data_IF_419859791873
#
_entry.id   IF_419859791873
#
_cell.length_a   1.000
_cell.length_b   1.000
_cell.length_c   1.000
_cell.angle_alpha   90.00
_cell.angle_beta   90.00
_cell.angle_gamma   90.00
#
_symmetry.space_group_name_H-M   'P 1'
#
loop_
_entity.id
_entity.type
_entity.pdbx_description
1 polymer ?
#
# COMPACT_ATOMS: atom_id res chain seq x y z
N UNK A 1 6.41 -23.76 4.45
CA UNK A 1 6.26 -22.97 4.38
C UNK A 1 6.47 -21.94 3.83
N UNK A 2 6.38 -21.45 2.55
CA UNK A 2 7.46 -20.59 2.00
C UNK A 2 6.86 -19.01 2.64
N UNK A 3 7.75 -18.82 2.72
CA UNK A 3 8.10 -16.65 3.48
C UNK A 3 8.68 -15.71 2.75
N UNK A 4 8.32 -14.89 3.15
CA UNK A 4 8.81 -13.68 2.04
C UNK A 4 9.07 -13.23 3.37
N UNK A 5 10.26 -11.83 3.37
CA UNK A 5 10.79 -10.94 4.06
C UNK A 5 10.30 -9.90 3.24
N UNK A 6 9.76 -8.49 4.16
CA UNK A 6 9.68 -7.25 3.43
C UNK A 6 10.31 -6.79 4.39
N UNK A 7 11.23 -5.62 3.73
CA UNK A 7 11.86 -4.47 4.75
C UNK A 7 12.26 -3.26 3.72
N UNK A 8 12.30 -2.42 4.30
CA UNK A 8 12.66 -1.21 3.73
C UNK A 8 12.75 0.39 4.98
N UNK A 9 12.80 1.41 4.03
CA UNK A 9 12.66 2.74 4.45
C UNK A 9 11.82 3.49 4.33
N UNK A 10 11.10 4.61 4.47
CA UNK A 10 10.31 5.55 4.25
C UNK A 10 10.78 6.90 4.88
N UNK A 11 11.57 7.64 4.01
CA UNK A 11 11.88 9.08 4.18
C UNK A 11 10.92 10.24 4.42
N UNK A 12 10.47 10.85 5.14
CA UNK A 12 9.68 11.39 5.37
C UNK A 12 10.44 13.12 5.47
N UNK A 13 9.41 14.38 5.20
CA UNK A 13 10.01 15.43 4.52
C UNK A 13 9.69 16.36 5.92
N UNK A 14 8.51 16.59 6.29
CA UNK A 14 8.59 17.75 7.69
C UNK A 14 7.63 17.10 8.81
N UNK A 15 5.96 16.59 8.05
CA UNK A 15 5.33 16.31 9.14
C UNK A 15 5.35 14.99 9.88
N UNK A 16 6.50 14.83 10.48
CA UNK A 16 6.75 13.76 11.59
C UNK A 16 5.76 12.74 12.40
N UNK A 17 4.76 14.21 12.46
CA UNK A 17 3.53 13.90 13.89
C UNK A 17 2.53 13.63 13.20
N UNK A 18 2.28 13.84 12.18
CA UNK A 18 0.83 13.77 11.43
C UNK A 18 0.87 12.28 10.88
N UNK A 19 2.48 11.84 10.17
CA UNK A 19 2.53 10.79 9.61
C UNK A 19 2.54 9.70 10.81
N UNK A 20 3.18 10.17 12.03
CA UNK A 20 3.29 8.85 12.99
C UNK A 20 2.24 8.46 13.76
N UNK A 21 1.10 9.33 13.61
CA UNK A 21 -0.52 9.53 13.94
C UNK A 21 -1.32 8.56 13.43
N UNK A 22 -0.86 8.74 12.06
CA UNK A 22 -1.43 7.81 10.69
C UNK A 22 -1.33 6.34 10.74
N UNK A 23 -0.40 5.99 10.98
CA UNK A 23 1.08 4.88 11.23
C UNK A 23 0.07 4.11 12.16
N UNK A 24 0.64 4.85 13.80
CA UNK A 24 -0.48 3.91 15.12
C UNK A 24 -1.70 3.90 15.00
N UNK A 25 -2.17 5.23 13.86
CA UNK A 25 -3.77 4.86 13.21
C UNK A 25 -4.44 3.61 12.89
N UNK A 26 -3.32 2.94 12.25
CA UNK A 26 -3.33 1.54 11.29
C UNK A 26 -3.92 0.62 12.08
N UNK A 27 -3.37 -0.37 13.24
CA UNK A 27 -3.83 -0.76 13.81
C UNK A 27 -3.23 -2.29 13.76
N UNK A 28 -4.17 -3.36 13.86
CA UNK A 28 -3.99 -4.64 13.62
C UNK A 28 -4.85 -4.82 11.88
N UNK A 29 -3.97 -4.77 10.68
CA UNK A 29 -4.62 -6.09 9.57
C UNK A 29 -4.25 -6.83 10.10
N UNK A 30 -5.38 -7.82 10.22
CA UNK A 30 -5.90 -9.66 9.75
C UNK A 30 -5.83 -10.01 8.11
N UNK A 31 -6.24 -8.99 7.50
CA UNK A 31 -6.54 -9.33 6.24
C UNK A 31 -5.23 -9.21 4.94
N UNK A 32 -4.84 -10.62 4.28
CA UNK A 32 -3.67 -10.62 3.88
C UNK A 32 -3.96 -10.22 2.47
N UNK A 33 -2.65 -9.26 1.82
CA UNK A 33 -1.55 -9.22 2.68
C UNK A 33 -1.57 -8.22 3.63
N UNK A 34 -1.15 -8.35 5.09
CA UNK A 34 -1.60 -7.84 6.12
C UNK A 34 -0.59 -6.35 6.36
N UNK A 35 -1.23 -4.95 6.25
CA UNK A 35 0.16 -4.16 7.04
C UNK A 35 -0.66 -3.69 8.53
N UNK A 36 0.62 -3.55 9.38
CA UNK A 36 -0.02 -3.28 10.93
C UNK A 36 0.55 -2.09 10.99
N UNK A 37 0.81 -1.41 12.21
CA UNK A 37 1.43 -0.44 13.01
C UNK A 37 2.65 -1.08 13.32
N UNK A 38 2.91 -2.19 14.12
CA UNK A 38 3.84 -2.91 14.22
C UNK A 38 4.73 -3.60 13.63
N UNK A 39 4.54 -3.20 12.17
CA UNK A 39 5.90 -3.71 10.80
C UNK A 39 6.52 -2.15 10.77
N UNK A 40 6.01 -1.30 11.77
CA UNK A 40 7.06 0.20 11.24
C UNK A 40 7.81 0.42 12.83
N UNK A 41 8.96 0.57 12.08
CA UNK A 41 10.30 1.39 13.53
C UNK A 41 9.70 2.79 13.18
N UNK A 42 9.13 3.19 13.89
CA UNK A 42 8.68 5.02 14.23
C UNK A 42 10.33 5.58 14.59
N UNK A 43 11.24 5.14 14.93
CA UNK A 43 12.55 6.00 15.52
C UNK A 43 11.68 6.46 16.58
N UNK A 44 12.94 6.97 17.26
CA UNK A 44 12.34 8.34 18.82
C UNK A 44 12.67 9.61 18.29
N UNK A 45 11.42 10.21 18.46
CA UNK A 45 11.29 11.75 18.15
C UNK A 45 11.55 12.73 19.05
N UNK A 46 11.38 12.02 20.36
CA UNK A 46 11.46 12.72 21.58
C UNK A 46 13.27 13.34 21.63
N UNK A 47 13.81 12.87 20.76
CA UNK A 47 15.43 12.82 21.41
C UNK A 47 15.58 14.27 20.53
N UNK A 48 14.79 14.72 19.27
CA UNK A 48 14.41 15.58 18.37
C UNK A 48 13.64 17.22 18.94
N UNK A 49 13.16 16.89 20.05
CA UNK A 49 12.88 17.91 20.90
C UNK A 49 13.37 18.23 22.43
N UNK A 50 14.40 18.79 22.24
CA UNK A 50 14.95 19.48 23.53
C UNK A 50 14.44 20.71 23.66
N UNK A 51 14.06 20.94 24.37
CA UNK A 51 13.42 22.31 25.43
C UNK A 51 12.60 22.99 24.44
N UNK A 52 11.80 22.58 23.72
CA UNK A 52 10.61 23.35 23.03
C UNK A 52 11.15 23.88 21.51
N UNK A 53 12.44 23.66 21.46
CA UNK A 53 13.27 24.06 19.87
C UNK A 53 13.45 22.67 19.36
N UNK A 54 12.82 22.74 17.59
CA UNK A 54 12.89 21.40 16.83
C UNK A 54 14.31 22.09 16.99
N UNK A 55 15.51 20.90 16.84
CA UNK A 55 16.73 21.33 16.39
C UNK A 55 16.88 20.98 14.86
N UNK A 56 16.85 21.77 14.66
CA UNK A 56 16.85 22.20 12.63
C UNK A 56 18.53 21.93 12.61
N UNK A 57 19.01 22.15 13.27
CA UNK A 57 20.42 22.46 13.18
C UNK A 57 21.52 20.88 12.97
N UNK A 58 20.92 19.79 13.00
CA UNK A 58 21.59 18.96 12.79
C UNK A 58 21.48 18.00 11.39
N UNK A 59 21.96 17.99 10.73
CA UNK A 59 22.24 17.88 9.15
C UNK A 59 21.80 16.41 8.72
N UNK A 60 20.49 15.51 8.85
CA UNK A 60 20.09 14.83 8.16
C UNK A 60 18.32 15.14 8.26
N UNK A 61 18.46 16.19 7.68
CA UNK A 61 17.10 16.86 7.50
C UNK A 61 15.41 16.09 6.83
N UNK A 62 15.87 14.83 6.59
CA UNK A 62 14.82 13.81 6.50
C UNK A 62 14.34 12.79 7.83
N UNK A 63 13.55 12.75 8.74
CA UNK A 63 13.37 11.29 9.61
C UNK A 63 12.57 10.00 8.75
N UNK A 64 13.20 8.84 9.12
CA UNK A 64 13.13 7.82 8.63
C UNK A 64 12.47 6.53 9.08
N UNK A 65 11.19 6.48 8.52
CA UNK A 65 10.27 5.23 9.21
C UNK A 65 11.05 3.81 8.70
N UNK A 66 11.39 3.12 9.35
CA UNK A 66 11.69 1.46 8.90
C UNK A 66 10.31 1.07 8.59
N UNK A 67 10.13 -0.07 7.75
CA UNK A 67 9.24 -1.47 7.43
C UNK A 67 9.86 -2.45 7.47
N UNK A 68 9.33 -3.50 8.33
CA UNK A 68 10.10 -5.03 8.11
C UNK A 68 8.70 -5.71 8.35
N UNK A 69 8.18 -6.83 7.66
CA UNK A 69 7.53 -7.86 8.09
C UNK A 69 8.07 -9.37 7.21
N UNK A 70 7.57 -9.79 8.40
CA UNK A 70 7.46 -11.35 7.55
C UNK A 70 6.23 -12.23 7.21
N UNK A 71 5.91 -12.44 6.20
CA UNK A 71 4.65 -12.98 5.53
C UNK A 71 4.58 -13.97 4.80
N UNK A 72 3.42 -14.75 4.42
CA UNK A 72 3.34 -16.01 3.62
C UNK A 72 3.79 -15.63 2.00
N UNK A 73 4.75 -16.64 1.73
CA UNK A 73 4.70 -16.37 -0.09
C UNK A 73 3.93 -16.25 -0.82
N UNK A 74 2.71 -16.33 -0.47
CA UNK A 74 1.75 -16.26 -1.34
C UNK A 74 1.30 -14.32 -1.93
N UNK A 75 2.11 -13.27 -0.55
CA UNK A 75 2.54 -12.08 -1.30
C UNK A 75 2.92 -11.95 -2.34
N UNK A 76 3.86 -13.16 -3.24
CA UNK A 76 4.41 -12.99 -4.62
C UNK A 76 3.18 -13.36 -5.69
N UNK A 77 2.14 -13.96 -5.25
CA UNK A 77 0.81 -13.82 -6.28
C UNK A 77 0.31 -12.74 -6.83
N UNK A 78 0.10 -12.50 -8.06
CA UNK A 78 -0.06 -11.12 -8.60
C UNK A 78 -1.35 -10.56 -8.35
N UNK A 79 -2.28 -10.98 -7.75
CA UNK A 79 -3.38 -10.46 -7.05
C UNK A 79 -3.06 -9.86 -5.72
N UNK A 80 -2.10 -10.68 -4.91
CA UNK A 80 -2.26 -10.27 -3.30
C UNK A 80 -0.97 -8.78 -3.74
N UNK A 81 0.18 -9.30 -4.51
CA UNK A 81 1.03 -8.54 -4.84
C UNK A 81 0.68 -7.13 -5.05
N UNK A 82 -0.39 -6.95 -6.15
CA UNK A 82 -1.00 -6.10 -6.23
C UNK A 82 -1.92 -4.93 -5.08
N UNK A 83 -2.27 -5.95 -4.54
CA UNK A 83 -2.94 -5.58 -3.01
C UNK A 83 -1.90 -4.86 -1.82
N UNK A 84 -0.85 -5.87 -2.09
CA UNK A 84 0.04 -5.06 -0.95
C UNK A 84 0.46 -3.16 -1.53
N UNK A 85 1.01 -3.41 -3.38
CA UNK A 85 0.80 -2.16 -2.85
C UNK A 85 0.06 -1.14 -2.97
N UNK A 86 -1.28 -1.48 -3.23
CA UNK A 86 -2.63 -0.70 -3.09
C UNK A 86 -2.29 -0.36 -1.99
N UNK A 87 -2.35 -1.27 -0.71
CA UNK A 87 -2.39 -0.88 0.94
C UNK A 87 -1.30 -0.41 1.09
N UNK A 88 0.19 0.11 0.75
CA UNK A 88 1.49 1.01 0.64
C UNK A 88 1.30 2.22 0.34
N UNK A 89 0.78 2.07 -0.65
CA UNK A 89 0.53 3.50 -1.17
C UNK A 89 -0.84 4.36 -0.79
N UNK A 90 -1.31 3.57 -0.13
CA UNK A 90 -2.17 4.43 0.85
C UNK A 90 -1.83 4.78 2.22
N UNK A 91 -0.92 3.79 2.56
CA UNK A 91 -0.43 4.46 3.79
C UNK A 91 0.31 5.54 3.23
N UNK A 92 1.53 5.82 2.51
CA UNK A 92 2.22 6.99 1.76
C UNK A 92 0.92 7.74 1.37
N UNK A 93 0.02 7.85 0.82
CA UNK A 93 -0.83 9.28 0.68
C UNK A 93 -1.26 9.55 1.98
N UNK A 94 -0.99 8.97 3.16
CA UNK A 94 -1.45 9.59 4.58
C UNK A 94 -0.55 10.58 5.50
N UNK A 95 0.56 10.08 4.92
CA UNK A 95 1.95 10.45 5.36
C UNK A 95 2.79 11.47 4.61
N UNK A 96 3.64 12.26 5.30
CA UNK A 96 4.78 13.16 4.15
C UNK A 96 6.18 12.84 3.64
N UNK A 97 5.75 11.69 3.26
CA UNK A 97 6.66 11.30 2.48
C UNK A 97 7.39 11.28 1.04
N UNK A 98 8.77 11.49 1.25
CA UNK A 98 9.45 11.89 -0.14
C UNK A 98 9.85 10.89 -1.17
N UNK A 99 10.05 9.77 -0.45
CA UNK A 99 10.59 8.50 -1.03
C UNK A 99 10.96 7.41 -0.04
N UNK A 100 9.77 6.01 -0.48
CA UNK A 100 10.10 4.61 0.07
C UNK A 100 10.98 3.60 -1.02
N UNK A 101 11.40 2.55 -0.50
CA UNK A 101 11.60 2.06 -1.07
C UNK A 101 11.79 0.57 0.15
N UNK A 102 11.19 -0.76 -0.63
CA UNK A 102 10.93 -2.01 0.32
C UNK A 102 11.59 -2.96 -0.80
N UNK A 103 12.16 -3.96 -0.11
CA UNK A 103 13.11 -4.87 -0.45
C UNK A 103 12.20 -6.33 0.09
N UNK A 104 11.72 -6.91 -1.26
CA UNK A 104 11.04 -8.33 -1.40
C UNK A 104 11.90 -9.25 -1.49
N UNK A 105 12.15 -10.13 -0.78
CA UNK A 105 13.06 -11.51 -0.12
C UNK A 105 11.76 -12.42 -0.34
N UNK A 106 11.84 -13.86 -1.07
CA UNK A 106 11.71 -14.93 -0.66
C UNK A 106 12.87 -15.72 0.31
N UNK A 107 12.37 -16.42 1.04
CA UNK A 107 12.72 -17.31 2.17
C UNK A 107 13.89 -18.31 1.98
N UNK A 108 13.10 -18.89 0.57
CA UNK A 108 13.21 -19.83 -0.31
C UNK A 108 13.86 -20.20 -1.48
N UNK A 109 13.72 -18.73 -1.83
CA UNK A 109 14.50 -18.26 -3.42
C UNK A 109 15.48 -17.21 -3.15
N UNK A 110 16.79 -16.89 -3.92
CA UNK A 110 17.66 -15.82 -4.04
C UNK A 110 16.84 -14.79 -4.90
N UNK A 111 15.54 -14.69 -5.15
CA UNK A 111 15.11 -13.77 -5.95
C UNK A 111 14.90 -12.55 -5.02
N UNK A 112 15.15 -11.24 -5.71
CA UNK A 112 14.72 -9.95 -5.03
C UNK A 112 14.94 -8.64 -5.82
N UNK A 113 13.82 -8.42 -4.97
CA UNK A 113 13.46 -6.63 -5.77
C UNK A 113 13.06 -5.87 -4.85
N UNK A 114 13.57 -4.85 -5.13
CA UNK A 114 12.80 -3.28 -4.36
C UNK A 114 11.38 -2.54 -5.44
N UNK A 115 10.70 -2.67 -4.70
CA UNK A 115 10.00 -1.38 -4.63
C UNK A 115 10.34 0.19 -4.50
N UNK A 116 10.12 0.96 -4.77
CA UNK A 116 10.31 2.50 -4.96
C UNK A 116 9.52 3.42 -5.37
N UNK A 117 9.09 4.37 -4.29
CA UNK A 117 8.21 5.35 -4.53
C UNK A 117 9.03 6.73 -4.30
N UNK A 118 8.83 7.85 -5.42
CA UNK A 118 9.06 9.13 -5.32
C UNK A 118 8.40 10.36 -5.29
N UNK A 119 7.71 10.70 -4.58
CA UNK A 119 6.46 11.63 -4.22
C UNK A 119 6.83 12.75 -5.42
N UNK A 120 6.23 13.26 -6.09
CA UNK A 120 6.14 13.65 -7.35
C UNK A 120 6.52 15.23 -6.95
N UNK A 121 6.46 15.71 -5.56
CA UNK A 121 6.56 17.35 -5.10
C UNK A 121 8.09 17.54 -5.02
N UNK A 122 8.66 16.12 -4.89
CA UNK A 122 10.28 15.99 -3.97
C UNK A 122 10.74 15.11 -4.92
N UNK A 123 10.32 15.08 -6.33
CA UNK A 123 11.10 14.01 -7.36
C UNK A 123 12.56 14.84 -7.76
N UNK A 124 13.21 13.74 -7.71
CA UNK A 124 14.64 13.49 -8.81
C UNK A 124 14.68 13.85 -9.66
N UNK A 125 13.48 12.85 -10.54
CA UNK A 125 13.61 12.13 -11.78
C UNK A 125 12.47 13.15 -12.53
N UNK A 126 12.72 14.09 -12.88
CA UNK A 126 11.85 14.76 -13.65
C UNK A 126 11.51 14.44 -15.74
N UNK A 127 12.98 14.11 -16.03
CA UNK A 127 12.86 14.06 -17.03
C UNK A 127 12.49 13.35 -18.16
N UNK A 128 11.70 12.87 -19.05
CA UNK A 128 11.42 11.39 -19.23
C UNK A 128 12.73 10.57 -19.60
N UNK A 129 13.69 11.39 -20.25
CA UNK A 129 14.73 10.40 -20.27
C UNK A 129 15.22 9.72 -18.72
N UNK A 130 15.34 10.58 -17.89
CA UNK A 130 15.92 9.59 -16.77
C UNK A 130 14.70 8.80 -16.19
N UNK A 131 13.58 9.00 -16.49
CA UNK A 131 12.34 7.85 -16.46
C UNK A 131 12.90 6.84 -17.20
N UNK A 132 12.82 6.81 -18.12
CA UNK A 132 13.23 5.92 -19.00
C UNK A 132 14.62 4.75 -18.84
N UNK A 133 15.78 5.64 -18.51
CA UNK A 133 17.00 5.29 -18.17
C UNK A 133 16.50 4.24 -17.02
N UNK A 134 15.68 4.64 -15.73
CA UNK A 134 15.67 4.23 -14.71
C UNK A 134 14.56 3.12 -14.15
N UNK A 135 14.01 2.89 -15.27
CA UNK A 135 12.52 1.72 -15.95
C UNK A 135 12.01 2.43 -14.88
N UNK A 136 11.49 4.08 -14.62
CA UNK A 136 10.63 4.47 -13.89
C UNK A 136 9.53 4.91 -14.49
N UNK A 137 7.98 4.68 -13.85
CA UNK A 137 6.37 5.04 -13.94
C UNK A 137 6.28 6.09 -13.66
N UNK A 138 5.75 7.57 -14.15
CA UNK A 138 5.25 8.63 -13.66
C UNK A 138 3.63 8.22 -13.50
N UNK A 139 3.22 8.72 -12.21
CA UNK A 139 2.13 8.90 -12.04
C UNK A 139 1.92 10.66 -11.73
N UNK A 140 0.20 10.77 -11.07
CA UNK A 140 -0.23 11.89 -10.62
C UNK A 140 0.78 12.18 -9.43
N UNK A 141 1.11 11.51 -8.65
CA UNK A 141 1.28 11.81 -7.35
C UNK A 141 3.02 11.44 -7.10
N UNK A 142 3.65 10.77 -8.09
CA UNK A 142 4.95 9.86 -7.40
C UNK A 142 5.39 9.06 -9.15
N UNK A 143 7.34 8.96 -9.02
CA UNK A 143 7.63 8.30 -9.50
C UNK A 143 7.51 6.74 -8.97
N UNK A 144 7.02 5.79 -9.53
CA UNK A 144 7.70 4.38 -8.95
C UNK A 144 7.96 3.43 -10.03
N UNK A 145 9.03 2.30 -9.48
CA UNK A 145 9.95 1.45 -10.15
C UNK A 145 9.80 -0.06 -9.11
N UNK A 146 10.53 -0.96 -10.10
CA UNK A 146 10.59 -2.00 -9.35
C UNK A 146 12.15 -2.31 -10.05
N UNK A 147 12.63 -3.65 -9.50
CA UNK A 147 13.96 -4.16 -9.78
C UNK A 147 14.80 -3.96 -8.12
N UNK A 148 16.09 -4.84 -8.34
CA UNK A 148 17.34 -3.98 -7.45
C UNK A 148 17.67 -2.87 -7.83
N UNK A 149 17.64 -1.61 -6.77
CA UNK A 149 17.47 -0.24 -6.63
C UNK A 149 18.26 0.06 -5.63
N UNK A 150 19.25 1.41 -5.50
CA UNK A 150 20.01 2.13 -4.98
C UNK A 150 18.74 2.77 -4.22
N UNK A 151 19.24 3.24 -2.91
CA UNK A 151 18.02 4.03 -1.99
C UNK A 151 18.00 5.43 -2.50
N UNK A 152 18.73 5.82 -3.98
CA UNK A 152 18.49 7.23 -5.02
C UNK A 152 17.11 6.66 -5.63
N UNK A 153 16.66 5.77 -6.25
CA UNK A 153 16.27 5.09 -6.77
C UNK A 153 16.59 4.29 -8.31
N UNK A 154 18.18 4.98 -8.13
CA UNK A 154 18.89 4.06 -9.33
C UNK A 154 18.60 2.58 -9.56
N UNK A 155 18.56 2.22 -10.82
CA UNK A 155 18.58 0.85 -10.98
C UNK A 155 19.89 0.35 -11.10
N UNK A 156 20.05 -0.80 -10.35
CA UNK A 156 21.63 -1.24 -10.01
C UNK A 156 22.01 -2.67 -11.44
N UNK A 157 20.75 -3.03 -12.39
CA UNK A 157 20.68 -4.48 -12.55
C UNK A 157 19.95 -3.89 -14.22
N UNK A 158 20.36 -4.45 -15.42
CA UNK A 158 19.65 -4.17 -16.68
C UNK A 158 17.63 -4.73 -16.34
N UNK A 159 17.00 -3.99 -17.46
CA UNK A 159 15.55 -4.17 -16.75
C UNK A 159 15.45 -5.55 -17.49
N UNK A 160 15.85 -6.42 -18.27
CA UNK A 160 15.60 -7.79 -18.16
C UNK A 160 15.56 -8.55 -17.17
N UNK A 161 16.27 -8.05 -16.10
CA UNK A 161 16.82 -9.25 -15.01
C UNK A 161 15.78 -8.58 -14.04
N UNK A 162 14.96 -7.22 -14.28
CA UNK A 162 14.09 -7.23 -12.83
C UNK A 162 13.61 -8.09 -13.17
N UNK A 163 13.17 -8.63 -11.68
CA UNK A 163 12.06 -9.72 -10.96
C UNK A 163 10.74 -8.93 -10.93
N UNK A 164 9.68 -9.39 -11.62
CA UNK A 164 8.93 -8.78 -12.00
C UNK A 164 8.67 -7.30 -12.57
N UNK A 165 8.67 -7.60 -13.77
CA UNK A 165 8.56 -6.30 -14.44
C UNK A 165 7.00 -6.21 -15.46
N UNK A 166 7.09 -4.55 -15.27
CA UNK A 166 5.61 -3.94 -16.02
C UNK A 166 4.93 -4.98 -16.65
N UNK A 167 6.24 -5.77 -17.66
CA UNK A 167 5.16 -6.77 -18.48
C UNK A 167 4.19 -7.88 -18.07
N UNK A 168 4.45 -8.11 -16.75
CA UNK A 168 4.53 -9.51 -15.56
C UNK A 168 3.03 -8.58 -15.03
N UNK A 169 3.53 -7.41 -14.06
CA UNK A 169 3.01 -6.21 -13.05
C UNK A 169 2.31 -4.94 -13.73
N UNK A 170 1.75 -4.60 -14.67
CA UNK A 170 1.27 -3.56 -14.55
C UNK A 170 1.37 -2.76 -13.64
N UNK A 171 1.75 -1.42 -13.57
CA UNK A 171 1.60 -0.21 -13.00
C UNK A 171 0.98 0.71 -13.68
N UNK A 172 -0.01 1.29 -12.83
CA UNK A 172 -0.57 1.30 -11.27
C UNK A 172 -1.43 0.21 -11.59
N UNK A 173 -1.13 -0.82 -10.61
CA UNK A 173 -2.59 -1.60 -9.88
C UNK A 173 -3.35 -1.83 -10.21
N UNK A 174 -4.34 -1.92 -11.04
CA UNK A 174 -6.10 -1.64 -11.52
C UNK A 174 -6.44 -3.30 -11.28
N UNK A 175 -7.66 -2.90 -10.66
CA UNK A 175 -8.57 -4.15 -10.51
C UNK A 175 -9.57 -3.80 -11.90
N UNK A 176 -10.02 -5.21 -12.33
CA UNK A 176 -11.09 -5.02 -13.17
C UNK A 176 -11.96 -4.58 -12.98
N UNK A 177 -12.27 -3.47 -13.98
CA UNK A 177 -13.36 -2.10 -13.47
C UNK A 177 -14.61 -3.06 -13.57
N UNK A 178 -14.82 -3.58 -14.58
CA UNK A 178 -16.35 -4.79 -14.57
C UNK A 178 -16.70 -5.25 -13.72
N UNK A 179 -15.41 -5.96 -13.13
CA UNK A 179 -15.39 -6.58 -12.18
C UNK A 179 -16.01 -5.67 -10.73
N UNK A 180 -15.35 -4.40 -10.33
CA UNK A 180 -15.35 -3.24 -9.53
C UNK A 180 -16.60 -2.76 -9.85
N UNK A 181 -17.03 -2.01 -10.76
CA UNK A 181 -18.60 -2.07 -10.98
C UNK A 181 -19.67 -2.81 -10.47
N UNK A 182 -19.60 -4.29 -10.69
CA UNK A 182 -20.41 -4.86 -10.27
C UNK A 182 -20.37 -5.07 -8.96
N UNK A 183 -19.27 -5.49 -8.13
CA UNK A 183 -19.17 -5.31 -6.65
C UNK A 183 -19.78 -4.00 -6.21
N UNK A 184 -19.40 -2.78 -6.63
CA UNK A 184 -19.85 -1.89 -5.83
C UNK A 184 -21.88 -1.56 -6.07
N UNK A 185 -22.09 -2.07 -7.50
CA UNK A 185 -23.27 -2.03 -7.62
C UNK A 185 -24.23 -2.68 -6.96
N UNK A 186 -23.74 -4.12 -6.40
CA UNK A 186 -24.23 -4.65 -5.56
C UNK A 186 -24.46 -4.45 -3.88
N UNK A 187 -22.92 -3.28 -3.68
CA UNK A 187 -22.96 -3.04 -2.17
C UNK A 187 -24.33 -1.67 -2.52
N UNK A 188 -24.37 -1.23 -3.31
CA UNK A 188 -24.89 0.02 -3.48
C UNK A 188 -26.65 -0.29 -3.30
N UNK A 189 -27.21 -1.56 -4.03
CA UNK A 189 -28.11 -1.95 -3.63
C UNK A 189 -28.58 -2.70 -2.66
N UNK A 190 -27.99 -3.08 -1.95
CA UNK A 190 -27.63 -3.13 -0.66
C UNK A 190 -28.43 -2.02 0.48
N UNK A 191 -27.30 -1.44 0.30
CA UNK A 191 -27.45 -0.45 1.04
C UNK A 191 -28.86 0.41 0.75
N UNK A 192 -29.16 0.51 -0.22
CA UNK A 192 -30.26 1.38 -0.61
C UNK A 192 -31.58 0.07 0.17
N UNK A 193 -31.82 -0.83 0.16
CA UNK A 193 -32.64 -2.04 0.31
C UNK A 193 -32.58 -2.15 2.18
N UNK A 194 -31.25 -2.29 2.93
CA UNK A 194 -31.52 -2.54 4.14
C UNK A 194 -30.61 -1.28 5.29
N UNK A 195 -30.20 -0.04 4.50
CA UNK A 195 -29.55 0.52 5.03
C UNK A 195 -28.25 0.37 5.38
N UNK A 196 -27.20 1.30 5.57
CA UNK A 196 -25.53 1.01 5.21
C UNK A 196 -25.30 0.16 7.11
N UNK A 197 -26.04 0.10 7.95
CA UNK A 197 -25.71 -0.41 9.23
C UNK A 197 -25.18 -2.09 9.22
N UNK A 198 -26.11 -2.78 8.28
CA UNK A 198 -25.69 -3.86 8.47
C UNK A 198 -25.47 -5.02 7.01
N UNK A 199 -24.90 -5.21 6.25
CA UNK A 199 -24.92 -5.61 4.99
C UNK A 199 -24.14 -6.94 5.00
N UNK A 200 -24.97 -8.20 4.28
CA UNK A 200 -24.41 -9.36 4.38
C UNK A 200 -23.85 -8.99 3.06
N UNK A 201 -22.20 -9.81 2.93
CA UNK A 201 -21.16 -9.98 1.75
C UNK A 201 -21.20 -11.36 1.93
N UNK A 202 -21.84 -12.16 1.25
CA UNK A 202 -21.86 -13.87 0.97
C UNK A 202 -21.02 -14.09 -0.31
N UNK A 203 -21.58 -15.64 -0.32
CA UNK A 203 -20.86 -16.38 -1.78
C UNK A 203 -21.48 -15.62 -2.93
N UNK A 204 -22.51 -15.01 -2.69
CA UNK A 204 -23.17 -14.08 -3.87
C UNK A 204 -22.33 -12.89 -4.57
N UNK A 205 -21.08 -12.66 -3.91
CA UNK A 205 -20.14 -11.71 -4.65
C UNK A 205 -19.03 -12.37 -5.00
N UNK A 206 -18.91 -13.50 -4.34
CA UNK A 206 -17.87 -14.59 -5.19
C UNK A 206 -17.97 -15.26 -6.43
N UNK A 207 -18.96 -15.14 -7.16
CA UNK A 207 -19.44 -16.26 -8.02
C UNK A 207 -18.89 -15.56 -9.60
N UNK A 208 -18.72 -13.95 -9.55
CA UNK A 208 -18.86 -13.34 -10.92
C UNK A 208 -17.65 -12.47 -11.30
N UNK A 209 -16.54 -11.96 -10.33
CA UNK A 209 -15.26 -11.31 -10.59
C UNK A 209 -14.05 -12.08 -11.37
N UNK A 210 -14.42 -11.51 -12.61
CA UNK A 210 -13.03 -12.35 -13.39
C UNK A 210 -11.65 -10.98 -12.81
N UNK A 211 -10.86 -12.12 -12.44
CA UNK A 211 -9.46 -11.24 -11.80
C UNK A 211 -9.20 -10.61 -10.27
N UNK A 212 -10.01 -10.50 -9.85
CA UNK A 212 -10.69 -10.42 -8.60
C UNK A 212 -11.22 -10.76 -7.59
N UNK A 213 -10.88 -11.48 -6.20
CA UNK A 213 -12.00 -12.24 -5.22
C UNK A 213 -12.53 -10.70 -4.80
N UNK A 214 -13.68 -10.92 -3.99
CA UNK A 214 -14.36 -10.18 -3.15
C UNK A 214 -13.79 -10.29 -1.96
N UNK A 215 -12.69 -11.40 -1.24
CA UNK A 215 -12.30 -11.13 -0.80
C UNK A 215 -11.13 -10.39 -0.42
N UNK A 216 -10.10 -9.58 -1.74
CA UNK A 216 -9.59 -8.64 -1.88
C UNK A 216 -9.72 -7.28 -2.18
N UNK A 217 -11.18 -7.06 -2.63
CA UNK A 217 -11.83 -5.95 -2.32
C UNK A 217 -12.40 -6.06 -1.23
N UNK A 218 -12.89 -6.53 -0.24
CA UNK A 218 -13.22 -6.16 0.87
C UNK A 218 -12.14 -6.10 2.34
N UNK A 219 -10.82 -6.88 1.78
CA UNK A 219 -9.48 -6.77 2.71
C UNK A 219 -9.09 -5.07 2.65
N UNK A 220 -9.44 -4.61 0.65
CA UNK A 220 -8.73 -3.21 0.98
C UNK A 220 -9.60 -2.19 1.52
N UNK A 221 -10.77 -2.41 1.57
CA UNK A 221 -12.17 -1.68 2.02
C UNK A 221 -12.47 -1.39 3.30
N UNK A 222 -11.81 -2.04 4.25
CA UNK A 222 -11.36 -2.74 5.95
C UNK A 222 -10.03 -1.80 5.89
N UNK A 223 -9.10 -2.09 4.96
CA UNK A 223 -7.69 -1.60 5.65
C UNK A 223 -8.42 0.10 5.05
N UNK A 224 -8.58 0.68 4.39
CA UNK A 224 -9.12 2.32 4.27
C UNK A 224 -9.85 2.61 5.46
N UNK A 225 -10.78 1.81 6.17
CA UNK A 225 -11.90 2.39 6.98
C UNK A 225 -13.23 2.81 6.56
N UNK A 226 -13.21 1.85 5.15
CA UNK A 226 -14.73 2.41 4.66
C UNK A 226 -15.68 1.34 5.38
N UNK A 227 -15.21 -0.05 4.99
CA UNK A 227 -16.38 -1.05 6.20
C UNK A 227 -15.42 -1.09 7.17
N UNK A 228 -16.22 -1.60 8.00
CA UNK A 228 -15.93 -2.26 9.40
C UNK A 228 -16.86 -3.86 9.49
N UNK A 229 -16.30 -4.84 10.07
CA UNK A 229 -17.23 -6.16 10.77
C UNK A 229 -18.13 -5.81 11.23
N UNK A 230 -19.75 -5.95 11.75
CA UNK A 230 -20.28 -5.71 12.12
C UNK A 230 -20.66 -6.47 13.65
N UNK A 231 -19.88 -7.89 13.59
CA UNK A 231 -19.62 -8.47 14.76
C UNK A 231 -17.67 -8.43 14.83
N UNK A 232 -17.35 -8.60 16.52
CA UNK A 232 -16.06 -8.70 16.77
C UNK A 232 -15.32 -9.56 16.05
N UNK A 233 -15.93 -10.31 15.10
CA UNK A 233 -15.24 -11.49 14.01
C UNK A 233 -15.05 -10.63 12.42
N UNK A 234 -13.68 -10.77 12.33
CA UNK A 234 -13.09 -10.07 11.48
C UNK A 234 -13.57 -10.94 10.01
N UNK A 235 -13.53 -12.23 10.15
CA UNK A 235 -14.34 -13.06 9.55
C UNK A 235 -15.96 -13.37 8.93
N UNK A 236 -16.61 -12.09 9.51
CA UNK A 236 -17.91 -11.59 9.49
C UNK A 236 -17.92 -11.48 8.08
N UNK A 237 -19.26 -12.02 7.37
CA UNK A 237 -19.72 -11.94 6.19
C UNK A 237 -20.93 -10.78 6.13
N UNK A 238 -20.71 -10.00 7.59
CA UNK A 238 -21.98 -8.73 7.97
C UNK A 238 -21.05 -7.44 8.08
N UNK A 239 -21.27 -6.88 7.19
CA UNK A 239 -20.37 -5.46 7.26
C UNK A 239 -21.13 -4.36 7.46
N UNK A 240 -20.58 -3.31 8.27
CA UNK A 240 -20.83 -1.87 8.19
C UNK A 240 -20.65 -1.05 7.39
N UNK A 241 -21.35 0.37 6.90
CA UNK A 241 -20.52 0.85 5.81
C UNK A 241 -20.42 2.23 6.86
N UNK A 242 -19.17 2.98 6.72
CA UNK A 242 -18.96 3.76 7.86
C UNK A 242 -18.80 5.21 6.99
N UNK A 243 -17.88 5.12 5.84
CA UNK A 243 -18.00 5.89 4.76
C UNK A 243 -18.85 5.48 3.65
N UNK A 244 -19.87 5.76 3.14
CA UNK A 244 -20.83 5.35 2.43
C UNK A 244 -21.08 6.06 1.20
N UNK A 245 -20.22 7.40 0.99
CA UNK A 245 -19.75 8.57 0.04
C UNK A 245 -18.38 7.90 -0.66
N UNK A 246 -17.55 7.41 0.12
CA UNK A 246 -16.56 6.89 -0.06
C UNK A 246 -16.57 5.69 -0.97
N UNK A 247 -17.70 4.94 -1.19
CA UNK A 247 -18.31 3.50 -1.84
C UNK A 247 -18.28 3.66 -3.06
N UNK A 248 -17.30 3.83 -3.80
CA UNK A 248 -16.94 3.98 -5.22
C UNK A 248 -15.63 3.40 -6.11
N UNK A 249 -16.18 3.23 -7.26
CA UNK A 249 -14.89 2.67 -7.82
C UNK A 249 -13.65 3.83 -7.81
N UNK A 250 -13.55 5.01 -7.36
CA UNK A 250 -12.17 5.71 -7.06
C UNK A 250 -12.13 5.26 -5.96
N UNK A 251 -12.52 5.05 -5.05
CA UNK A 251 -11.68 4.73 -3.61
C UNK A 251 -11.10 3.49 -3.66
N UNK A 252 -10.97 2.83 -4.83
CA UNK A 252 -9.84 1.72 -5.05
C UNK A 252 -8.85 2.26 -5.97
N UNK A 253 -8.66 3.46 -6.17
CA UNK A 253 -7.49 4.20 -7.18
C UNK A 253 -6.89 5.26 -6.75
N UNK A 254 -8.09 5.86 -5.97
CA UNK A 254 -7.32 7.63 -4.96
C UNK A 254 -7.00 6.33 -3.44
#
# INVERSE_FOLDING_TARGET
>A
MEMAVIYGAITLHHDYVGSVDFIKSLGNDLMFPPINTSDFGLGDYNNYHHEGVLMYNYTWDNMVISYAQTIGAAVFDEEDFKLFILKMEHVLRNIDFVKAIFHFQSAESLETANLFWEKREHRSYRKPEDLEKHCLVETDEWNFGFGNRSLKGYLDEPADKIWHSFKNHPYPPRFPEQSVRAFFGRMNALIDKYGAAEIPIGNEFESELPGITTRQIVSYLLFKKIITPADTNENSRIFKVIKPELLNIESLYL
#
